data_IF_965303682119
#
_entry.id   IF_965303682119
#
_cell.length_a   1.000
_cell.length_b   1.000
_cell.length_c   1.000
_cell.angle_alpha   90.00
_cell.angle_beta   90.00
_cell.angle_gamma   90.00
#
_symmetry.space_group_name_H-M   'P 1'
#
loop_
_entity.id
_entity.type
_entity.pdbx_description
1 polymer ?
#
# COMPACT_ATOMS: atom_id res chain seq x y z
N UNK A 1 24.00 -45.26 68.53
CA UNK A 1 23.85 -45.03 69.25
C UNK A 1 24.12 -44.08 70.00
N UNK A 2 23.36 -42.86 70.03
CA UNK A 2 23.61 -41.07 70.73
C UNK A 2 23.64 -40.40 69.58
N UNK A 3 22.92 -39.36 69.36
CA UNK A 3 22.01 -38.08 70.30
C UNK A 3 23.08 -37.21 70.17
N UNK A 4 22.32 -35.52 69.40
CA UNK A 4 21.01 -35.02 69.67
C UNK A 4 21.74 -33.83 69.17
N UNK A 5 20.68 -33.03 68.52
CA UNK A 5 20.00 -31.63 69.03
C UNK A 5 20.41 -30.84 68.00
N UNK A 6 19.73 -29.92 67.72
CA UNK A 6 19.02 -28.59 67.20
C UNK A 6 20.02 -27.22 67.31
N UNK A 7 19.52 -25.99 66.72
CA UNK A 7 19.39 -24.36 67.00
C UNK A 7 20.12 -23.56 67.58
N UNK A 8 20.82 -22.58 66.17
CA UNK A 8 20.01 -21.22 66.58
C UNK A 8 21.11 -19.98 65.65
N UNK A 9 20.91 -19.75 64.95
CA UNK A 9 20.33 -18.28 64.90
C UNK A 9 21.60 -17.28 64.99
N UNK A 10 21.90 -16.54 64.09
CA UNK A 10 22.08 -14.40 63.87
C UNK A 10 22.47 -14.18 62.67
N UNK A 11 22.05 -13.18 62.09
CA UNK A 11 22.38 -12.64 60.55
C UNK A 11 23.19 -11.32 61.33
N UNK A 12 24.00 -11.10 60.06
CA UNK A 12 24.43 -9.72 59.85
C UNK A 12 24.47 -9.24 58.23
N UNK A 13 23.72 -8.83 57.80
CA UNK A 13 24.20 -7.75 56.76
C UNK A 13 25.02 -7.00 56.28
N UNK A 14 25.62 -6.64 55.14
CA UNK A 14 25.15 -5.62 54.31
C UNK A 14 26.44 -5.27 53.02
N UNK A 15 25.63 -5.12 52.31
CA UNK A 15 26.00 -4.25 51.10
C UNK A 15 26.72 -4.56 49.36
N UNK A 16 26.01 -4.48 48.16
CA UNK A 16 26.41 -4.59 47.33
C UNK A 16 27.84 -3.76 46.60
N UNK A 17 28.97 -4.21 45.84
CA UNK A 17 29.01 -3.31 44.96
C UNK A 17 29.84 -3.80 43.57
N UNK A 18 28.67 -3.60 42.57
CA UNK A 18 29.39 -3.01 41.08
C UNK A 18 29.83 -4.53 40.35
N UNK A 19 29.44 -5.46 39.50
CA UNK A 19 30.23 -5.99 38.09
C UNK A 19 29.92 -5.02 37.07
N UNK A 20 31.80 -4.93 36.91
CA UNK A 20 31.97 -4.19 35.78
C UNK A 20 31.87 -4.80 34.34
N UNK A 21 31.01 -4.59 33.54
CA UNK A 21 31.23 -4.67 32.43
C UNK A 21 32.25 -5.35 31.10
N UNK A 22 32.55 -5.95 30.22
CA UNK A 22 33.97 -6.37 29.83
C UNK A 22 33.67 -5.56 28.54
N UNK A 23 35.15 -5.24 27.92
CA UNK A 23 34.78 -4.54 26.79
C UNK A 23 34.44 -4.40 25.69
N UNK A 24 33.63 -5.79 25.89
CA UNK A 24 33.30 -6.31 24.23
C UNK A 24 31.59 -5.85 24.00
N UNK A 25 31.12 -5.56 24.90
CA UNK A 25 29.84 -5.29 25.16
C UNK A 25 29.49 -3.85 24.20
N UNK A 26 30.49 -3.22 23.94
CA UNK A 26 30.29 -1.71 23.21
C UNK A 26 30.57 -1.86 21.58
N UNK A 27 29.76 -2.04 21.04
CA UNK A 27 29.58 -2.28 19.50
C UNK A 27 28.31 -1.65 19.69
N UNK A 28 28.63 -0.20 18.95
CA UNK A 28 27.37 0.36 18.26
C UNK A 28 26.14 -0.58 17.90
N UNK A 29 25.21 -0.38 17.83
CA UNK A 29 23.88 -1.06 17.27
C UNK A 29 24.16 -0.53 16.20
N UNK A 30 24.41 -1.45 15.42
CA UNK A 30 24.23 -0.92 13.58
C UNK A 30 22.54 -0.94 13.24
N UNK A 31 22.13 0.25 12.86
CA UNK A 31 20.73 0.39 12.62
C UNK A 31 20.71 -0.74 11.84
N UNK A 32 19.07 -1.38 12.62
CA UNK A 32 19.06 -2.84 11.45
C UNK A 32 18.76 -2.80 10.63
N UNK A 33 19.27 -3.16 9.40
CA UNK A 33 19.29 -2.76 8.02
C UNK A 33 17.56 -2.90 8.05
N UNK A 34 16.99 -1.95 7.10
CA UNK A 34 15.47 -1.70 7.18
C UNK A 34 15.41 -3.96 5.75
N UNK A 35 14.52 -4.54 6.32
CA UNK A 35 14.15 -5.56 5.26
C UNK A 35 14.45 -5.40 3.74
N UNK A 36 14.97 -6.07 3.66
CA UNK A 36 15.10 -5.82 1.62
C UNK A 36 14.01 -5.36 0.85
N UNK A 37 13.58 -4.23 0.66
CA UNK A 37 12.66 -4.12 -0.56
C UNK A 37 12.03 -5.18 -1.25
N UNK A 38 11.13 -5.47 -1.21
CA UNK A 38 10.82 -6.44 -1.86
C UNK A 38 10.50 -6.14 -3.20
N UNK A 39 11.30 -6.69 -4.37
CA UNK A 39 11.66 -6.40 -6.04
C UNK A 39 10.46 -6.81 -6.45
N UNK A 40 9.35 -5.82 -7.42
CA UNK A 40 8.55 -5.67 -7.93
C UNK A 40 7.01 -5.51 -7.33
N UNK A 41 6.25 -5.17 -8.51
CA UNK A 41 4.36 -4.60 -8.36
C UNK A 41 4.25 -5.44 -6.99
N UNK A 42 3.12 -4.56 -6.28
CA UNK A 42 2.87 -5.07 -5.17
C UNK A 42 1.12 -4.22 -5.27
N UNK A 43 0.26 -5.60 -4.73
CA UNK A 43 -1.15 -5.24 -4.62
C UNK A 43 -1.21 -4.08 -3.50
N UNK A 44 -2.48 -2.95 -4.19
CA UNK A 44 -2.65 -2.08 -3.48
C UNK A 44 -4.43 -2.01 -3.56
N UNK A 45 -4.47 -1.20 -2.69
CA UNK A 45 -6.32 -1.32 -1.84
C UNK A 45 -6.46 0.44 -2.43
N UNK A 46 -7.53 0.48 -3.10
CA UNK A 46 -8.02 1.68 -3.65
C UNK A 46 -9.25 2.39 -1.83
N UNK A 47 -8.45 3.20 -1.40
CA UNK A 47 -8.67 3.50 0.23
C UNK A 47 -9.74 4.34 -0.03
N UNK A 48 -9.71 5.45 -0.79
CA UNK A 48 -10.78 6.63 -1.11
C UNK A 48 -10.42 7.17 -2.31
N UNK A 49 -11.22 8.40 -2.63
CA UNK A 49 -11.40 9.36 -4.07
C UNK A 49 -11.38 10.65 -2.62
N UNK A 50 -10.50 11.72 -2.74
CA UNK A 50 -10.63 13.06 -1.77
C UNK A 50 -11.00 14.22 -2.74
N UNK A 51 -11.50 15.23 -2.26
CA UNK A 51 -11.80 16.42 -3.23
C UNK A 51 -10.90 17.56 -1.93
N UNK A 52 -9.82 17.93 -2.33
CA UNK A 52 -9.76 19.33 -1.79
C UNK A 52 -10.51 20.33 -1.93
N UNK A 53 -11.01 21.04 -0.92
CA UNK A 53 -11.82 21.44 -0.51
C UNK A 53 -11.68 23.13 -0.99
N UNK A 54 -9.96 23.59 -1.24
CA UNK A 54 -9.93 25.01 -1.58
C UNK A 54 -9.71 24.50 -3.20
N UNK A 55 -9.20 23.85 -3.71
CA UNK A 55 -9.01 23.41 -5.07
C UNK A 55 -10.06 23.33 -6.03
N UNK A 56 -10.86 22.07 -5.65
CA UNK A 56 -12.06 20.96 -5.72
C UNK A 56 -11.20 20.02 -6.87
N UNK A 57 -9.81 20.05 -6.75
CA UNK A 57 -8.96 19.10 -7.34
C UNK A 57 -9.41 17.66 -6.42
N UNK A 58 -9.90 16.64 -7.29
CA UNK A 58 -10.06 14.91 -6.76
C UNK A 58 -8.53 14.52 -6.76
N UNK A 59 -8.67 13.65 -5.59
CA UNK A 59 -7.35 12.57 -5.93
C UNK A 59 -7.75 11.23 -5.14
N UNK A 60 -7.38 10.26 -6.22
CA UNK A 60 -7.19 8.94 -5.53
C UNK A 60 -6.41 8.11 -4.18
N UNK A 61 -6.44 7.96 -3.31
CA UNK A 61 -5.30 6.99 -2.44
C UNK A 61 -5.03 5.47 -2.32
N UNK A 62 -4.28 5.17 -3.44
CA UNK A 62 -3.86 3.84 -2.98
C UNK A 62 -3.21 3.59 -2.21
N UNK A 63 -3.32 2.65 -0.92
CA UNK A 63 -2.24 1.68 -0.03
C UNK A 63 -1.63 0.68 -0.54
N UNK A 64 -0.15 0.44 -0.52
CA UNK A 64 0.08 -1.27 -0.15
C UNK A 64 -0.22 -1.76 0.28
N UNK A 65 -0.35 -3.54 0.39
CA UNK A 65 -1.29 -4.08 0.97
C UNK A 65 0.32 -4.74 2.24
N UNK A 66 1.07 -4.60 1.39
CA UNK A 66 2.77 -5.18 1.66
C UNK A 66 2.99 -4.62 2.76
N UNK A 67 3.38 -3.25 2.73
CA UNK A 67 4.20 -2.06 3.50
C UNK A 67 3.13 -0.99 3.78
N UNK A 68 2.40 -0.80 3.50
CA UNK A 68 1.25 0.33 3.71
C UNK A 68 2.12 1.52 3.45
N UNK A 69 2.80 1.75 2.15
CA UNK A 69 3.04 3.12 1.58
C UNK A 69 1.87 3.02 0.42
N UNK A 70 1.59 4.53 0.72
CA UNK A 70 0.31 5.43 -0.05
C UNK A 70 1.05 5.68 -1.17
N UNK A 71 0.19 6.01 -2.27
CA UNK A 71 0.35 6.54 -3.81
C UNK A 71 -1.03 7.46 -3.44
N UNK A 72 -1.41 8.74 -3.95
CA UNK A 72 -1.94 9.70 -4.01
C UNK A 72 -1.99 10.11 -5.42
N UNK A 73 -3.08 9.64 -6.49
CA UNK A 73 -2.97 10.30 -7.86
C UNK A 73 -3.92 11.32 -7.75
N UNK A 74 -3.73 12.49 -8.50
CA UNK A 74 -4.69 13.31 -9.06
C UNK A 74 -4.98 13.30 -10.43
N UNK A 75 -6.77 13.33 -9.91
CA UNK A 75 -7.78 13.04 -11.40
C UNK A 75 -9.02 14.44 -11.38
N UNK A 76 -9.34 14.22 -12.81
CA UNK A 76 -10.36 14.98 -12.73
C UNK A 76 -11.72 14.34 -12.08
N UNK A 77 -13.14 15.15 -12.10
CA UNK A 77 -14.18 15.14 -11.78
C UNK A 77 -14.86 13.85 -12.21
N UNK A 78 -14.38 13.58 -13.56
CA UNK A 78 -15.48 12.28 -14.49
C UNK A 78 -14.66 11.37 -14.52
N UNK A 79 -13.01 11.34 -14.05
CA UNK A 79 -12.65 10.03 -13.48
C UNK A 79 -13.23 9.42 -11.69
N UNK A 80 -13.00 10.54 -11.07
CA UNK A 80 -13.17 10.58 -9.99
C UNK A 80 -14.59 9.53 -9.57
N UNK A 81 -15.91 10.32 -10.55
CA UNK A 81 -17.10 9.64 -10.09
C UNK A 81 -16.71 7.85 -10.79
N UNK A 82 -16.20 8.09 -12.22
CA UNK A 82 -16.12 6.62 -12.21
C UNK A 82 -15.82 5.65 -11.42
N UNK A 83 -14.65 6.19 -10.10
CA UNK A 83 -13.94 5.57 -9.18
C UNK A 83 -14.82 5.40 -7.73
N UNK A 84 -15.11 6.67 -7.31
CA UNK A 84 -16.42 6.82 -6.42
C UNK A 84 -17.51 5.54 -6.00
N UNK A 85 -18.01 5.79 -7.31
CA UNK A 85 -19.48 5.53 -7.14
C UNK A 85 -19.21 3.65 -6.93
N UNK A 86 -18.31 2.92 -8.06
CA UNK A 86 -18.67 1.84 -7.77
C UNK A 86 -17.83 1.33 -6.30
N UNK A 87 -16.80 1.97 -5.26
CA UNK A 87 -15.77 2.07 -4.74
C UNK A 87 -16.98 1.99 -3.41
N UNK A 88 -17.72 2.75 -3.24
CA UNK A 88 -19.25 2.85 -2.29
C UNK A 88 -19.96 1.54 -2.48
N UNK A 89 -19.70 0.67 -3.81
CA UNK A 89 -21.23 -0.36 -3.68
C UNK A 89 -22.30 0.44 -4.87
N UNK A 90 -21.98 1.60 -4.76
CA UNK A 90 -23.69 2.06 -5.35
C UNK A 90 -23.19 1.45 -6.91
N UNK A 91 -24.51 0.63 -7.47
CA UNK A 91 -25.02 0.49 -8.80
C UNK A 91 -26.04 1.70 -9.24
N UNK A 92 -25.16 2.52 -10.34
CA UNK A 92 -25.98 3.31 -10.90
C UNK A 92 -27.49 2.49 -11.99
N UNK A 93 -28.70 3.65 -12.16
CA UNK A 93 -29.42 3.07 -12.78
C UNK A 93 -29.63 3.00 -14.37
N UNK A 94 -28.44 3.12 -14.95
CA UNK A 94 -28.14 2.68 -16.02
C UNK A 94 -26.12 2.91 -16.15
N UNK A 95 -25.66 2.16 -17.11
CA UNK A 95 -24.07 1.65 -16.96
C UNK A 95 -23.34 2.61 -17.13
N UNK A 96 -22.30 2.70 -16.68
CA UNK A 96 -21.72 4.27 -16.82
C UNK A 96 -20.63 3.42 -17.94
N UNK A 97 -19.71 4.34 -18.44
CA UNK A 97 -18.61 4.37 -18.94
C UNK A 97 -17.82 2.76 -19.64
N UNK A 98 -17.32 2.68 -18.04
CA UNK A 98 -16.59 1.62 -17.68
C UNK A 98 -17.35 0.29 -17.54
N UNK A 99 -18.47 0.44 -16.77
CA UNK A 99 -19.59 -0.89 -16.77
C UNK A 99 -19.85 -1.33 -18.52
N UNK A 100 -19.82 -0.34 -19.54
CA UNK A 100 -20.27 -0.89 -20.85
C UNK A 100 -18.86 -1.40 -21.57
N UNK A 101 -17.45 -1.15 -21.48
CA UNK A 101 -16.77 -1.80 -21.54
C UNK A 101 -16.40 -2.83 -20.79
N UNK A 102 -16.57 -3.24 -19.80
CA UNK A 102 -17.08 -4.77 -18.89
C UNK A 102 -17.74 -5.61 -19.85
N UNK A 103 -18.77 -5.29 -19.83
CA UNK A 103 -20.03 -5.78 -20.80
C UNK A 103 -19.15 -6.24 -22.44
N UNK A 104 -18.44 -5.06 -22.93
CA UNK A 104 -17.99 -5.52 -23.99
C UNK A 104 -16.87 -6.48 -24.22
N UNK A 105 -16.11 -6.15 -22.59
CA UNK A 105 -15.31 -7.32 -22.56
C UNK A 105 -16.16 -8.66 -22.52
N UNK A 106 -16.87 -9.43 -21.41
CA UNK A 106 -17.85 -10.23 -21.70
C UNK A 106 -18.51 -11.04 -22.78
N UNK A 107 -18.74 -10.04 -23.92
CA UNK A 107 -19.49 -10.11 -24.90
C UNK A 107 -18.24 -11.02 -26.05
N UNK A 108 -17.40 -10.63 -25.64
CA UNK A 108 -15.99 -10.53 -26.68
C UNK A 108 -15.28 -12.00 -25.77
N UNK A 109 -15.93 -12.99 -24.91
CA UNK A 109 -14.82 -13.40 -24.04
C UNK A 109 -13.76 -13.42 -23.58
N UNK A 110 -13.34 -12.08 -23.09
CA UNK A 110 -12.11 -11.03 -22.72
C UNK A 110 -12.17 -10.89 -21.30
N UNK A 111 -11.63 -11.35 -20.74
CA UNK A 111 -11.71 -11.16 -19.06
C UNK A 111 -10.08 -10.30 -18.38
N UNK A 112 -10.36 -9.10 -18.08
CA UNK A 112 -9.50 -8.42 -17.39
C UNK A 112 -8.62 -9.34 -16.20
N UNK A 113 -7.75 -9.35 -15.95
CA UNK A 113 -7.14 -10.62 -15.28
C UNK A 113 -6.24 -9.53 -13.94
N UNK A 114 -5.94 -7.76 -14.67
CA UNK A 114 -5.37 -7.16 -13.24
C UNK A 114 -4.53 -5.60 -13.84
N UNK A 115 -4.44 -4.86 -13.52
CA UNK A 115 -4.13 -3.41 -13.54
C UNK A 115 -2.77 -3.31 -13.19
N UNK A 116 -2.03 -2.71 -13.64
CA UNK A 116 -0.67 -2.63 -13.20
C UNK A 116 -0.29 -0.84 -13.75
N UNK A 117 -0.36 0.01 -12.48
CA UNK A 117 0.41 1.35 -12.43
C UNK A 117 2.00 0.64 -12.43
N UNK A 118 2.67 1.57 -13.74
CA UNK A 118 3.44 0.65 -14.16
C UNK A 118 4.57 1.70 -13.97
N UNK A 119 4.52 3.46 -14.07
CA UNK A 119 5.26 4.03 -14.18
C UNK A 119 4.92 5.72 -13.67
N UNK A 120 6.15 6.47 -13.00
CA UNK A 120 5.53 8.14 -12.83
C UNK A 120 6.83 8.74 -13.33
N UNK A 121 6.37 9.96 -14.87
CA UNK A 121 7.42 10.43 -15.47
C UNK A 121 6.39 11.84 -15.40
N UNK A 122 7.41 12.98 -15.30
CA UNK A 122 7.12 14.09 -15.22
C UNK A 122 5.78 14.58 -14.78
N UNK A 123 5.46 14.24 -13.80
CA UNK A 123 3.98 13.96 -12.75
C UNK A 123 3.14 13.18 -13.63
N UNK A 124 3.71 12.63 -14.55
CA UNK A 124 2.12 11.42 -15.19
C UNK A 124 2.68 10.10 -15.11
N UNK A 125 1.50 9.85 -14.32
CA UNK A 125 1.18 8.15 -14.03
C UNK A 125 0.88 7.00 -15.20
N UNK A 126 1.73 6.11 -15.52
CA UNK A 126 1.46 5.13 -16.37
C UNK A 126 0.43 4.03 -15.62
N UNK A 127 -0.47 3.17 -16.54
CA UNK A 127 -0.75 2.39 -16.20
C UNK A 127 -1.05 1.09 -17.22
N UNK A 128 -1.20 0.04 -17.48
CA UNK A 128 -1.32 -1.04 -18.22
C UNK A 128 -2.56 -2.05 -17.55
N UNK A 129 -3.61 -1.89 -18.26
CA UNK A 129 -4.85 -3.11 -17.97
C UNK A 129 -3.99 -4.41 -18.74
N UNK A 130 -4.24 -5.70 -18.38
CA UNK A 130 -4.00 -6.55 -18.83
C UNK A 130 -5.05 -7.81 -18.85
N UNK A 131 -5.45 -8.15 -20.18
CA UNK A 131 -6.64 -8.43 -20.28
C UNK A 131 -5.88 -10.17 -21.13
N UNK A 132 -6.72 -10.97 -20.53
CA UNK A 132 -6.74 -12.43 -20.93
C UNK A 132 -7.83 -12.72 -22.16
N UNK A 133 -7.19 -13.19 -23.70
CA UNK A 133 -8.10 -13.02 -24.45
C UNK A 133 -8.36 -14.91 -25.29
N UNK A 134 -7.83 -15.88 -24.01
CA UNK A 134 -7.65 -17.30 -24.91
C UNK A 134 -6.60 -17.32 -25.35
N UNK A 135 -5.36 -16.49 -25.85
CA UNK A 135 -4.21 -16.76 -25.81
C UNK A 135 -2.81 -15.81 -25.55
N UNK A 136 -1.88 -15.22 -25.89
CA UNK A 136 -0.93 -14.18 -25.18
C UNK A 136 -1.84 -13.59 -24.51
N UNK A 137 -1.39 -12.93 -22.88
CA UNK A 137 -1.54 -11.64 -22.57
C UNK A 137 -1.66 -10.37 -23.11
N UNK A 138 -3.00 -9.80 -23.25
CA UNK A 138 -3.03 -8.97 -24.35
C UNK A 138 -2.57 -7.84 -23.30
N UNK A 139 -2.01 -6.66 -23.01
CA UNK A 139 -1.59 -5.56 -22.47
C UNK A 139 -1.99 -4.34 -23.55
N UNK A 140 -2.67 -3.58 -22.74
CA UNK A 140 -3.64 -2.34 -22.94
C UNK A 140 -3.10 -1.13 -22.10
N UNK A 141 -2.14 0.02 -22.82
CA UNK A 141 -1.43 0.97 -22.31
C UNK A 141 -3.08 2.21 -21.94
N UNK A 142 -2.95 2.52 -20.48
CA UNK A 142 -4.39 2.92 -20.29
C UNK A 142 -3.78 4.14 -19.20
N UNK A 143 -4.81 5.62 -18.99
CA UNK A 143 -4.54 6.14 -17.73
C UNK A 143 -5.01 5.39 -16.37
N UNK A 144 -4.00 5.93 -15.60
CA UNK A 144 -4.34 5.06 -14.09
C UNK A 144 -5.99 5.20 -13.43
N UNK A 145 -6.77 6.31 -13.90
CA UNK A 145 -7.55 6.14 -13.52
C UNK A 145 -8.81 5.44 -14.03
N UNK A 146 -8.70 5.43 -15.28
CA UNK A 146 -9.58 4.17 -15.85
C UNK A 146 -9.27 3.11 -16.09
N UNK A 147 -7.88 2.82 -15.60
CA UNK A 147 -7.34 1.32 -14.92
C UNK A 147 -7.49 0.80 -14.19
N UNK A 148 -7.93 2.08 -12.57
CA UNK A 148 -8.39 1.77 -11.92
C UNK A 148 -10.08 1.31 -11.65
N UNK A 149 -10.98 1.98 -12.49
CA UNK A 149 -12.15 2.06 -12.22
C UNK A 149 -12.75 0.71 -13.11
N UNK A 150 -11.80 0.05 -13.68
CA UNK A 150 -12.14 -1.11 -14.63
C UNK A 150 -12.03 -1.92 -13.54
N UNK A 151 -10.97 -1.64 -12.68
CA UNK A 151 -10.50 -3.20 -11.79
C UNK A 151 -11.56 -3.15 -10.76
N UNK A 152 -11.78 -2.18 -9.81
CA UNK A 152 -13.08 -1.98 -8.89
C UNK A 152 -14.41 -2.42 -9.66
N UNK A 153 -14.58 -2.38 -9.93
CA UNK A 153 -16.02 -2.92 -11.26
C UNK A 153 -15.76 -4.76 -11.33
N UNK A 154 -14.65 -4.80 -12.31
CA UNK A 154 -14.06 -6.19 -12.32
C UNK A 154 -13.68 -6.83 -10.91
N UNK A 155 -13.71 -6.47 -9.99
CA UNK A 155 -13.07 -7.43 -8.38
C UNK A 155 -11.53 -7.95 -9.07
N UNK A 156 -10.67 -6.78 -9.89
CA UNK A 156 -9.53 -7.59 -9.76
C UNK A 156 -8.57 -6.54 -9.33
N UNK A 157 -7.51 -7.33 -9.34
CA UNK A 157 -6.46 -6.52 -8.38
C UNK A 157 -5.65 -5.33 -9.64
N UNK A 158 -5.31 -4.23 -8.55
CA UNK A 158 -4.72 -2.96 -8.88
C UNK A 158 -3.29 -3.67 -8.08
N UNK A 159 -2.28 -3.12 -9.13
CA UNK A 159 -0.96 -3.39 -8.71
C UNK A 159 -0.05 -1.90 -8.82
N UNK A 160 0.98 -1.70 -8.24
CA UNK A 160 1.69 -0.04 -8.17
C UNK A 160 3.11 -0.82 -8.20
N UNK A 161 4.08 -0.65 -8.94
CA UNK A 161 5.32 -0.89 -9.34
C UNK A 161 6.51 -0.20 -8.34
N UNK A 162 7.02 -1.22 -7.61
CA UNK A 162 8.15 -0.24 -6.56
C UNK A 162 8.49 1.44 -6.96
N UNK A 163 8.84 1.61 -8.26
CA UNK A 163 9.68 2.61 -8.56
C UNK A 163 8.38 3.89 -8.54
N UNK A 164 7.49 3.54 -8.52
CA UNK A 164 6.04 4.52 -8.87
C UNK A 164 6.39 4.72 -7.09
N UNK A 165 6.26 4.18 -6.19
CA UNK A 165 6.05 4.49 -4.51
C UNK A 165 7.18 5.00 -4.14
N UNK A 166 8.09 4.70 -4.97
CA UNK A 166 9.76 5.77 -4.70
C UNK A 166 9.56 6.72 -5.25
N UNK A 167 8.86 7.07 -6.28
CA UNK A 167 8.72 8.62 -7.25
C UNK A 167 7.83 9.53 -6.82
N UNK A 168 7.08 8.80 -6.47
CA UNK A 168 5.66 9.09 -5.52
C UNK A 168 6.01 9.90 -3.75
N UNK A 169 6.71 9.13 -3.07
CA UNK A 169 7.02 9.24 -2.05
C UNK A 169 7.90 10.09 -1.75
N UNK A 170 8.77 10.55 -2.78
CA UNK A 170 10.33 11.44 -2.93
C UNK A 170 9.70 12.83 -2.95
N UNK A 171 7.98 13.10 -3.54
CA UNK A 171 7.34 13.92 -3.83
C UNK A 171 6.32 14.51 -3.28
N UNK A 172 6.14 13.29 -1.86
CA UNK A 172 5.12 14.11 -0.80
C UNK A 172 5.56 15.26 0.03
N UNK A 173 4.79 16.49 -0.45
CA UNK A 173 4.60 17.73 0.24
C UNK A 173 4.43 17.65 1.58
N UNK A 174 5.35 18.28 2.51
CA UNK A 174 5.31 18.56 4.33
C UNK A 174 3.99 18.76 4.57
N UNK A 175 3.32 17.64 5.10
CA UNK A 175 2.41 17.56 5.97
C UNK A 175 2.15 19.48 6.38
N UNK A 176 1.47 20.14 6.25
CA UNK A 176 0.98 21.34 6.91
C UNK A 176 0.77 20.92 7.98
N UNK A 177 1.37 21.77 9.01
CA UNK A 177 1.46 21.42 10.56
C UNK A 177 -0.58 22.23 10.89
N UNK A 178 -1.42 21.97 11.20
CA UNK A 178 -2.53 22.11 11.74
C UNK A 178 -2.61 22.35 12.66
N UNK A 179 -2.63 24.38 11.95
CA UNK A 179 -2.80 25.59 13.71
C UNK A 179 -4.35 25.27 13.71
#
# INVERSE_FOLDING_TARGET
MNTSVRLSVIALLVLAALGVPRPADLAPDRPEAAPPKATGAQEVEVVAVLIDQNTQQPTVVLQGKRDKRSVELAIGLAEATGIAVPLQGVTPPRPLTHDLFLTLFGRLKVTLTRVVITDLRDDIFYAIVYLNTGGPELQLDARPSDAIALAIRAKAPVLVEERVFDKAGAGALPRRPSI
#
